data_IF_091478374723
#
_entry.id   IF_091478374723
#
_cell.length_a   1.000
_cell.length_b   1.000
_cell.length_c   1.000
_cell.angle_alpha   90.00
_cell.angle_beta   90.00
_cell.angle_gamma   90.00
#
_symmetry.space_group_name_H-M   'P 1'
#
loop_
_entity.id
_entity.type
_entity.pdbx_description
1 polymer ?
#
# COMPACT_ATOMS: atom_id res chain seq x y z
N UNK A 1 28.34 2.69 36.44
CA UNK A 1 27.81 1.96 35.37
C UNK A 1 26.38 2.77 35.72
N UNK A 2 25.42 2.63 34.34
CA UNK A 2 24.24 3.37 33.75
C UNK A 2 23.88 4.86 34.00
N UNK A 3 24.28 5.30 33.02
CA UNK A 3 23.22 6.66 32.36
C UNK A 3 22.40 6.03 31.74
N UNK A 4 20.87 6.03 32.09
CA UNK A 4 19.41 5.64 31.67
C UNK A 4 19.35 6.40 30.57
N UNK A 5 19.35 6.61 29.23
CA UNK A 5 19.13 6.88 28.03
C UNK A 5 17.98 6.22 27.79
N UNK A 6 17.33 6.93 28.00
CA UNK A 6 15.69 6.17 27.45
C UNK A 6 15.42 7.18 26.40
N UNK A 7 16.17 6.95 24.98
CA UNK A 7 15.22 6.74 23.88
C UNK A 7 13.86 6.59 23.49
N UNK A 8 13.53 8.07 23.32
CA UNK A 8 11.73 7.44 23.75
C UNK A 8 11.53 6.75 22.70
N UNK A 9 10.29 6.62 22.89
CA UNK A 9 9.15 5.36 21.84
C UNK A 9 8.51 6.08 20.62
N UNK A 10 8.93 5.35 19.61
CA UNK A 10 8.69 5.86 18.21
C UNK A 10 7.11 5.20 18.08
N UNK A 11 6.34 5.95 17.24
CA UNK A 11 4.98 5.41 16.82
C UNK A 11 4.83 5.37 15.23
N UNK A 12 4.26 4.59 14.49
CA UNK A 12 4.28 4.81 12.76
C UNK A 12 2.61 4.99 12.84
N UNK A 13 2.09 6.24 12.08
CA UNK A 13 0.95 6.32 12.16
C UNK A 13 0.02 4.91 10.95
N UNK A 14 -0.91 4.42 10.78
CA UNK A 14 -2.21 3.98 10.06
C UNK A 14 -1.49 4.30 8.65
N UNK A 15 -1.29 5.80 8.82
CA UNK A 15 -1.54 6.44 7.15
C UNK A 15 -0.24 6.42 6.95
N UNK A 16 0.96 6.26 7.51
CA UNK A 16 2.22 6.17 6.77
C UNK A 16 2.39 4.50 6.05
N UNK A 17 1.64 3.57 6.78
CA UNK A 17 1.58 2.07 6.29
C UNK A 17 0.68 2.08 5.56
N UNK A 18 -0.11 2.87 5.47
CA UNK A 18 -1.18 3.34 4.17
C UNK A 18 -0.23 3.40 2.55
N UNK A 19 0.22 4.72 3.02
CA UNK A 19 1.68 5.12 1.99
C UNK A 19 2.32 4.13 1.27
N UNK A 20 3.37 3.45 2.26
CA UNK A 20 3.87 3.03 1.65
C UNK A 20 3.25 1.68 1.43
N UNK A 21 2.28 0.94 1.87
CA UNK A 21 1.42 -0.28 0.86
C UNK A 21 0.93 0.27 -0.65
N UNK A 22 0.89 1.45 -0.72
CA UNK A 22 0.21 2.10 -1.99
C UNK A 22 1.05 2.65 -2.91
N UNK A 23 2.53 2.65 -2.66
CA UNK A 23 3.75 2.84 -3.18
C UNK A 23 3.83 1.20 -3.43
N UNK A 24 4.03 0.33 -2.80
CA UNK A 24 4.61 -0.89 -3.25
C UNK A 24 3.74 -1.38 -4.12
N UNK A 25 2.75 -1.40 -4.20
CA UNK A 25 1.41 -2.06 -4.96
C UNK A 25 1.46 -1.91 -6.23
N UNK A 26 1.66 0.07 -6.41
CA UNK A 26 1.67 0.65 -8.02
C UNK A 26 3.32 0.00 -8.38
N UNK A 27 3.68 -0.27 -7.72
CA UNK A 27 5.24 -0.88 -8.19
C UNK A 27 5.57 -2.07 -9.01
N UNK A 28 4.33 -3.19 -8.43
CA UNK A 28 4.18 -4.19 -9.42
C UNK A 28 3.45 -4.10 -11.33
N UNK A 29 4.72 -4.79 -12.10
CA UNK A 29 4.13 -4.59 -13.18
C UNK A 29 2.41 -5.08 -13.00
N UNK A 30 1.80 -5.13 -14.24
CA UNK A 30 0.45 -5.35 -14.46
C UNK A 30 -0.48 -4.53 -13.47
N UNK A 31 0.14 -3.75 -12.27
CA UNK A 31 -0.52 -2.99 -11.49
C UNK A 31 -1.20 -1.65 -12.52
N UNK A 32 -2.20 -1.28 -13.22
CA UNK A 32 -2.76 0.16 -13.56
C UNK A 32 -2.59 0.99 -13.01
N UNK A 33 -3.41 1.07 -11.84
CA UNK A 33 -3.95 1.94 -10.65
C UNK A 33 -4.57 1.48 -9.75
N UNK A 34 -4.39 2.30 -8.47
CA UNK A 34 -5.31 1.78 -6.75
C UNK A 34 -6.44 2.86 -7.20
N UNK A 35 -7.49 2.37 -6.57
CA UNK A 35 -9.12 2.62 -6.81
C UNK A 35 -8.94 3.81 -5.81
N UNK A 36 -8.68 5.51 -6.09
CA UNK A 36 -8.75 6.46 -5.67
C UNK A 36 -7.04 6.78 -5.62
N UNK A 37 -6.28 6.44 -6.19
CA UNK A 37 -5.01 7.39 -6.60
C UNK A 37 -5.52 8.31 -7.69
N UNK A 38 -4.99 9.58 -6.93
CA UNK A 38 -5.29 11.06 -7.12
C UNK A 38 -4.00 11.09 -8.28
N UNK A 39 -4.25 11.59 -9.04
CA UNK A 39 -3.07 11.83 -10.88
C UNK A 39 -2.98 13.44 -9.64
N UNK A 40 -0.96 13.56 -10.11
CA UNK A 40 -0.81 14.90 -9.75
C UNK A 40 -1.11 16.09 -10.24
N UNK A 41 -2.10 16.18 -11.05
CA UNK A 41 -3.10 17.24 -11.40
C UNK A 41 -4.35 17.98 -10.36
N UNK A 42 -4.83 16.70 -9.78
CA UNK A 42 -5.49 16.57 -9.01
C UNK A 42 -5.16 17.15 -7.68
N UNK A 43 -3.94 16.83 -7.02
CA UNK A 43 -3.14 17.12 -5.70
C UNK A 43 -3.67 18.89 -5.38
N UNK A 44 -3.34 19.69 -6.56
CA UNK A 44 -3.57 21.29 -5.81
C UNK A 44 -5.00 21.70 -5.16
N UNK A 45 -5.78 20.85 -5.54
CA UNK A 45 -7.36 21.44 -5.34
C UNK A 45 -8.31 20.10 -4.39
N UNK A 46 -7.33 18.96 -3.51
CA UNK A 46 -7.89 18.17 -3.40
C UNK A 46 -6.99 17.72 -1.97
N UNK A 47 -7.34 18.33 -0.87
CA UNK A 47 -6.86 18.27 0.25
C UNK A 47 -5.91 16.40 0.73
N UNK A 48 -5.14 16.77 1.09
CA UNK A 48 -3.82 14.97 1.27
C UNK A 48 -4.83 13.75 1.68
N UNK A 49 -5.76 14.03 2.11
CA UNK A 49 -6.99 12.96 2.23
C UNK A 49 -7.14 12.20 1.28
N UNK A 50 -7.44 12.03 0.27
CA UNK A 50 -7.48 11.45 -0.88
C UNK A 50 -6.62 10.50 -1.24
N UNK A 51 -5.31 10.62 -1.34
CA UNK A 51 -3.93 9.74 -1.34
C UNK A 51 -4.33 8.08 -1.13
N UNK A 52 -4.87 7.63 -0.25
CA UNK A 52 -5.18 6.35 0.56
C UNK A 52 -6.87 5.97 -0.44
N UNK A 53 -7.41 6.98 -1.00
CA UNK A 53 -8.39 6.19 -1.57
C UNK A 53 -8.47 4.69 -1.90
N UNK A 54 -8.31 3.67 -1.65
CA UNK A 54 -8.32 2.32 -2.29
C UNK A 54 -7.40 1.30 -1.49
N UNK A 55 -6.92 1.90 -0.48
CA UNK A 55 -5.92 1.70 0.66
C UNK A 55 -6.67 1.55 2.06
N UNK A 56 -7.06 0.69 2.95
CA UNK A 56 -7.45 0.60 4.66
C UNK A 56 -6.32 -0.32 5.20
N UNK A 57 -5.44 0.11 5.74
CA UNK A 57 -4.74 -0.30 6.64
C UNK A 57 -5.43 -0.40 8.13
N UNK A 58 -5.06 -1.44 9.03
CA UNK A 58 -5.15 -1.51 10.59
C UNK A 58 -4.26 -1.98 11.05
N UNK A 59 -3.42 -1.33 11.53
CA UNK A 59 -2.30 -1.77 12.58
C UNK A 59 -2.88 -2.17 14.19
N UNK A 60 -2.60 -3.18 14.46
CA UNK A 60 -2.86 -3.47 15.90
C UNK A 60 -1.54 -4.21 16.76
N UNK A 61 -0.98 -3.22 17.37
CA UNK A 61 0.54 -3.62 18.27
C UNK A 61 0.99 -3.71 17.26
N UNK A 62 2.13 -4.70 16.81
CA UNK A 62 2.89 -5.25 16.09
C UNK A 62 2.56 -5.58 14.56
N UNK A 63 1.17 -5.70 14.48
CA UNK A 63 0.40 -6.76 13.56
C UNK A 63 -0.06 -5.55 12.41
N UNK A 64 -0.33 -5.93 11.25
CA UNK A 64 -0.94 -4.91 10.47
C UNK A 64 -1.55 -5.84 8.80
N UNK A 65 -2.82 -5.77 8.82
CA UNK A 65 -3.69 -5.94 8.24
C UNK A 65 -3.93 -4.89 7.20
N UNK A 66 -4.19 -5.05 5.93
CA UNK A 66 -3.94 -4.38 4.56
C UNK A 66 -4.78 -5.08 3.70
N UNK A 67 -5.94 -3.78 3.56
CA UNK A 67 -6.77 -4.30 2.40
C UNK A 67 -6.87 -3.23 1.17
N UNK A 68 -6.33 -3.63 -0.06
CA UNK A 68 -6.30 -2.95 -1.11
C UNK A 68 -7.35 -3.18 -2.39
N UNK A 69 -7.74 -1.90 -3.09
CA UNK A 69 -8.56 -2.15 -4.27
C UNK A 69 -7.41 -1.75 -5.29
N UNK A 70 -7.04 -1.95 -6.43
CA UNK A 70 -6.58 -2.49 -7.51
C UNK A 70 -7.48 -2.29 -8.67
N UNK A 71 -6.73 -1.61 -9.98
CA UNK A 71 -7.23 -2.16 -11.08
C UNK A 71 -5.99 -2.36 -11.77
N UNK A 72 -6.24 -3.61 -12.92
CA UNK A 72 -5.12 -4.08 -13.27
C UNK A 72 -5.36 -4.17 -14.65
N UNK A 73 -3.81 -4.52 -15.57
CA UNK A 73 -3.33 -4.14 -16.73
C UNK A 73 -4.02 -5.39 -17.32
N UNK A 74 -4.61 -5.58 -18.76
CA UNK A 74 -5.57 -6.12 -19.42
C UNK A 74 -4.20 -7.58 -19.99
N UNK A 75 -4.07 -8.78 -19.46
CA UNK A 75 -2.69 -9.06 -20.38
C UNK A 75 -2.30 -9.66 -19.07
N UNK A 76 -2.38 -9.41 -17.88
CA UNK A 76 -1.67 -10.20 -17.13
C UNK A 76 -2.34 -11.17 -16.31
N UNK A 77 -1.64 -11.57 -15.99
CA UNK A 77 -2.46 -13.11 -15.16
C UNK A 77 -2.68 -12.27 -13.68
N UNK A 78 -4.27 -12.25 -13.18
CA UNK A 78 -4.84 -12.08 -11.90
C UNK A 78 -4.27 -12.73 -11.11
N UNK A 79 -4.02 -13.79 -10.50
CA UNK A 79 -3.35 -14.61 -9.03
C UNK A 79 -2.37 -14.40 -9.36
N UNK A 80 -1.62 -14.19 -10.33
CA UNK A 80 -0.10 -14.22 -10.11
C UNK A 80 0.13 -12.59 -9.83
N UNK A 81 -0.13 -11.98 -10.61
CA UNK A 81 0.28 -10.47 -10.22
C UNK A 81 -0.01 -10.21 -8.87
N UNK A 82 -1.50 -10.55 -8.59
CA UNK A 82 -2.08 -10.25 -7.10
C UNK A 82 -1.12 -10.94 -6.09
N UNK A 83 -0.44 -12.30 -5.97
CA UNK A 83 0.55 -13.16 -5.30
C UNK A 83 1.63 -11.52 -4.88
N UNK A 84 2.11 -11.17 -6.20
CA UNK A 84 3.17 -10.48 -6.40
C UNK A 84 3.13 -9.27 -5.66
N UNK A 85 2.18 -8.37 -5.60
CA UNK A 85 1.29 -7.69 -4.63
C UNK A 85 1.47 -7.97 -3.46
N UNK A 86 0.85 -9.05 -2.99
CA UNK A 86 0.74 -9.52 -1.82
C UNK A 86 2.69 -9.48 -1.22
N UNK A 87 3.21 -10.38 -1.93
CA UNK A 87 4.88 -10.31 -1.71
C UNK A 87 5.26 -8.93 -1.09
N UNK A 88 5.18 -8.09 -2.17
CA UNK A 88 5.40 -6.67 -2.61
C UNK A 88 5.44 -6.11 -1.35
N UNK A 89 4.40 -5.93 -1.24
CA UNK A 89 3.62 -5.23 -0.18
C UNK A 89 3.82 -5.70 1.45
N UNK A 90 3.80 -6.84 1.61
CA UNK A 90 4.09 -7.33 3.07
C UNK A 90 5.49 -6.99 3.17
N UNK A 91 6.59 -7.38 2.19
CA UNK A 91 7.74 -6.81 2.21
C UNK A 91 8.34 -5.34 2.73
N UNK A 92 7.79 -4.49 1.76
CA UNK A 92 7.63 -3.13 2.10
C UNK A 92 7.83 -2.59 3.55
N UNK A 93 6.13 -2.89 4.19
CA UNK A 93 5.98 -2.61 5.21
C UNK A 93 6.83 -3.44 6.64
N UNK A 94 7.08 -4.53 6.54
CA UNK A 94 7.93 -5.29 7.47
C UNK A 94 9.55 -4.83 7.51
N UNK A 95 10.38 -4.38 6.25
CA UNK A 95 11.29 -4.06 6.04
C UNK A 95 11.68 -2.24 6.36
N UNK A 96 10.75 -1.50 6.44
CA UNK A 96 10.71 -0.35 6.53
C UNK A 96 9.93 -0.16 8.15
N UNK A 97 9.44 -0.60 8.07
CA UNK A 97 8.44 -0.41 10.01
C UNK A 97 8.99 -1.14 10.79
N UNK A 98 9.21 -2.33 10.67
CA UNK A 98 9.49 -3.44 11.70
C UNK A 98 8.34 -4.45 12.18
N UNK A 99 7.19 -4.18 11.55
CA UNK A 99 6.02 -4.43 12.13
C UNK A 99 5.58 -5.32 11.05
N UNK A 100 4.37 -6.73 11.32
CA UNK A 100 4.39 -7.91 11.21
C UNK A 100 3.26 -7.80 10.19
N UNK A 101 3.04 -8.47 8.65
CA UNK A 101 2.14 -8.39 7.76
C UNK A 101 1.10 -9.53 8.48
N UNK A 102 0.36 -9.79 8.74
CA UNK A 102 -0.88 -10.91 8.76
C UNK A 102 -1.30 -11.16 7.49
N UNK A 103 -1.96 -9.98 6.91
CA UNK A 103 -3.08 -10.46 6.05
C UNK A 103 -3.11 -9.06 4.85
N UNK A 104 -2.89 -9.60 3.68
CA UNK A 104 -3.23 -8.49 2.81
C UNK A 104 -4.56 -9.27 1.35
N UNK A 105 -5.36 -8.04 1.49
CA UNK A 105 -6.06 -8.68 0.72
C UNK A 105 -6.51 -7.52 -0.41
N UNK A 106 -6.82 -8.28 -1.25
CA UNK A 106 -6.61 -7.55 -2.69
C UNK A 106 -8.27 -7.63 -3.41
N UNK A 107 -8.88 -6.40 -3.66
CA UNK A 107 -9.95 -6.58 -4.59
C UNK A 107 -9.86 -5.65 -5.73
N UNK A 108 -9.92 -6.59 -6.67
CA UNK A 108 -10.03 -5.90 -8.15
C UNK A 108 -11.20 -5.66 -8.43
N UNK A 109 -11.17 -3.71 -8.81
CA UNK A 109 -11.92 -3.26 -9.12
C UNK A 109 -12.15 -2.69 -10.40
N UNK A 110 -11.44 -2.96 -11.38
CA UNK A 110 -11.40 -2.51 -12.76
C UNK A 110 -10.11 -3.58 -13.66
N UNK A 111 -10.14 -3.82 -15.28
CA UNK A 111 -9.31 -3.73 -16.15
C UNK A 111 -9.19 -3.31 -16.93
N UNK A 112 -7.83 -2.23 -16.94
CA UNK A 112 -7.64 -1.26 -17.86
C UNK A 112 -7.42 -2.02 -19.13
N UNK A 113 -7.79 -1.92 -20.12
CA UNK A 113 -8.19 -2.52 -21.58
C UNK A 113 -7.16 -1.33 -22.38
N UNK A 114 -6.96 -0.45 -22.04
CA UNK A 114 -6.08 0.67 -23.03
C UNK A 114 -4.66 0.42 -22.89
N UNK A 115 -4.46 -0.26 -24.36
CA UNK A 115 -2.87 -0.44 -24.71
C UNK A 115 -1.96 0.68 -24.04
N UNK A 116 -1.30 0.55 -23.46
CA UNK A 116 0.25 1.77 -23.02
C UNK A 116 0.34 2.71 -24.15
N UNK A 117 -0.34 3.74 -24.28
CA UNK A 117 -0.17 4.70 -25.47
C UNK A 117 1.82 4.93 -25.56
#
# INVERSE_FOLDING_TARGET
MQGDDSIGSVQIADEVVAMITSLAATEVEGVSAMAGNITNELIGKVGVKNLTKGVKVQVTGNTVKADLALSLEYGYNIPETCSKVQEKVKNAIENMTGLTVTDVNIRIVNVNMEPGN
#
